data_IF_074172506499
#
_entry.id   IF_074172506499
#
_cell.length_a   1.000
_cell.length_b   1.000
_cell.length_c   1.000
_cell.angle_alpha   90.00
_cell.angle_beta   90.00
_cell.angle_gamma   90.00
#
_symmetry.space_group_name_H-M   'P 1'
#
loop_
_entity.id
_entity.type
_entity.pdbx_description
1 polymer ?
#
# COMPACT_ATOMS: atom_id res chain seq x y z
N UNK A 1 -21.30 -69.01 -25.45
CA UNK A 1 -20.02 -68.63 -24.81
C UNK A 1 -19.73 -67.08 -24.37
N UNK A 2 -19.47 -67.19 -22.93
CA UNK A 2 -19.55 -66.29 -22.18
C UNK A 2 -17.82 -65.55 -21.62
N UNK A 3 -17.36 -64.41 -22.28
CA UNK A 3 -15.76 -63.97 -21.47
C UNK A 3 -16.27 -62.35 -20.90
N UNK A 4 -16.92 -62.61 -19.39
CA UNK A 4 -16.27 -61.67 -18.53
C UNK A 4 -14.66 -60.96 -18.79
N UNK A 5 -14.11 -60.12 -18.08
CA UNK A 5 -13.18 -59.94 -17.23
C UNK A 5 -13.22 -58.42 -17.17
N UNK A 6 -12.85 -58.05 -16.17
CA UNK A 6 -11.78 -57.02 -15.45
C UNK A 6 -11.54 -55.76 -16.21
N UNK A 7 -12.25 -54.33 -15.73
CA UNK A 7 -11.20 -52.94 -15.66
C UNK A 7 -11.78 -52.28 -14.78
N UNK A 8 -11.41 -52.85 -13.55
CA UNK A 8 -10.70 -51.70 -12.41
C UNK A 8 -11.37 -49.97 -12.44
N UNK A 9 -12.14 -49.76 -11.42
CA UNK A 9 -12.93 -48.76 -10.78
C UNK A 9 -11.42 -48.05 -10.57
N UNK A 10 -10.92 -46.84 -10.88
CA UNK A 10 -10.04 -45.82 -9.96
C UNK A 10 -11.26 -45.10 -9.42
N UNK A 11 -11.13 -44.68 -8.50
CA UNK A 11 -11.27 -43.82 -7.03
C UNK A 11 -9.93 -43.35 -7.21
N UNK A 12 -9.75 -42.15 -7.34
CA UNK A 12 -8.99 -41.16 -7.00
C UNK A 12 -9.36 -39.94 -7.88
N UNK A 13 -9.38 -38.85 -7.17
CA UNK A 13 -9.15 -38.11 -5.70
C UNK A 13 -9.98 -36.66 -5.82
N UNK A 14 -10.90 -36.29 -5.20
CA UNK A 14 -11.16 -34.85 -4.80
C UNK A 14 -9.76 -34.03 -4.84
N UNK A 15 -8.90 -33.47 -5.85
CA UNK A 15 -8.25 -32.60 -5.18
C UNK A 15 -8.84 -31.37 -4.51
N UNK A 16 -9.66 -30.98 -3.45
CA UNK A 16 -9.78 -29.91 -2.59
C UNK A 16 -8.41 -29.36 -2.34
N UNK A 17 -7.94 -28.23 -2.74
CA UNK A 17 -7.03 -27.63 -2.78
C UNK A 17 -7.22 -26.47 -1.48
N UNK A 18 -7.48 -27.30 -0.34
CA UNK A 18 -7.35 -26.08 0.80
C UNK A 18 -6.50 -25.76 1.00
N UNK A 19 -5.87 -24.81 0.95
CA UNK A 19 -4.55 -24.01 1.34
C UNK A 19 -5.27 -22.61 2.28
N UNK A 20 -6.17 -23.37 3.23
CA UNK A 20 -6.16 -22.33 4.10
C UNK A 20 -4.99 -22.00 4.77
N UNK A 21 -3.80 -21.21 4.59
CA UNK A 21 -3.34 -20.39 5.35
C UNK A 21 -3.43 -19.00 4.83
N UNK A 22 -3.92 -18.12 5.06
CA UNK A 22 -4.03 -16.50 5.15
C UNK A 22 -2.51 -16.40 5.85
N UNK A 23 -1.58 -16.22 4.70
CA UNK A 23 -0.07 -15.55 4.80
C UNK A 23 -0.45 -14.71 5.55
N UNK A 24 0.41 -14.24 7.11
CA UNK A 24 0.47 -13.15 7.80
C UNK A 24 0.74 -12.27 6.87
N UNK A 25 0.42 -11.05 6.60
CA UNK A 25 0.99 -10.25 5.74
C UNK A 25 2.66 -9.22 6.13
N UNK A 26 3.31 -10.13 6.08
CA UNK A 26 4.57 -9.85 6.32
C UNK A 26 5.20 -8.63 5.66
N UNK A 27 5.57 -8.19 6.31
CA UNK A 27 6.38 -6.63 5.79
C UNK A 27 7.45 -7.21 4.92
N UNK A 28 7.62 -6.57 3.73
CA UNK A 28 8.98 -7.25 3.06
C UNK A 28 10.08 -6.04 3.90
N UNK A 29 9.74 -5.09 3.79
CA UNK A 29 10.51 -4.47 4.96
C UNK A 29 10.88 -5.02 6.14
N UNK A 30 11.68 -5.70 6.85
CA UNK A 30 11.35 -6.09 8.19
C UNK A 30 10.45 -7.06 8.64
N UNK A 31 10.69 -8.08 7.80
CA UNK A 31 9.50 -9.45 8.00
C UNK A 31 9.94 -10.60 9.02
N UNK A 32 10.43 -10.26 9.83
CA UNK A 32 10.30 -11.30 11.31
C UNK A 32 9.99 -10.31 12.68
N UNK A 33 9.47 -8.77 12.39
CA UNK A 33 8.87 -7.93 13.11
C UNK A 33 7.84 -8.11 14.08
N UNK A 34 8.02 -8.94 14.92
CA UNK A 34 6.67 -9.67 15.93
C UNK A 34 5.85 -8.36 16.80
N UNK A 35 6.62 -6.79 17.30
CA UNK A 35 6.94 -6.23 17.90
C UNK A 35 7.05 -6.27 19.31
N UNK A 36 7.76 -7.66 19.66
CA UNK A 36 8.13 -7.79 21.04
C UNK A 36 9.39 -8.20 21.02
N UNK A 37 10.08 -8.60 20.02
CA UNK A 37 11.66 -8.58 20.48
C UNK A 37 12.30 -7.51 19.87
N UNK A 38 13.43 -6.98 20.72
CA UNK A 38 14.32 -5.37 20.26
C UNK A 38 15.10 -5.87 19.68
N UNK A 39 15.10 -5.05 18.80
CA UNK A 39 16.46 -5.19 17.56
C UNK A 39 17.25 -4.03 17.71
N UNK A 40 18.26 -3.69 17.30
CA UNK A 40 19.01 -2.62 17.19
C UNK A 40 19.01 -1.90 16.29
N UNK A 41 19.21 -0.80 15.41
CA UNK A 41 18.88 -0.46 14.06
C UNK A 41 20.06 -0.55 13.60
N UNK A 42 20.05 -1.38 12.13
CA UNK A 42 21.67 -1.47 11.34
C UNK A 42 21.53 -0.63 10.08
N UNK A 43 22.47 -0.53 9.44
CA UNK A 43 22.76 0.62 8.46
C UNK A 43 22.76 -0.69 7.31
N UNK A 44 21.74 -0.11 6.08
CA UNK A 44 21.80 -0.68 4.50
C UNK A 44 22.97 0.27 3.82
N UNK A 45 23.86 -0.88 3.44
CA UNK A 45 24.60 -0.59 2.34
C UNK A 45 24.42 -0.56 0.90
N UNK A 46 24.28 -0.05 -0.10
CA UNK A 46 24.66 -0.49 -1.59
C UNK A 46 26.11 0.46 -1.87
N UNK A 47 25.57 -0.15 -3.16
CA UNK A 47 26.69 0.61 -4.61
C UNK A 47 25.94 1.64 -4.85
N UNK A 48 25.74 3.17 -4.92
CA UNK A 48 25.03 4.04 -5.59
C UNK A 48 25.94 5.06 -5.95
N UNK A 49 25.05 5.48 -6.96
CA UNK A 49 25.76 6.92 -7.80
C UNK A 49 24.86 8.13 -8.34
N UNK A 50 25.43 9.33 -8.37
CA UNK A 50 24.19 10.18 -8.66
C UNK A 50 23.18 9.87 -9.67
N UNK A 51 22.86 8.71 -10.62
CA UNK A 51 21.99 9.00 -11.08
C UNK A 51 20.94 7.79 -10.12
N UNK A 52 21.66 6.77 -9.22
CA UNK A 52 20.79 6.59 -8.38
C UNK A 52 19.79 7.59 -7.35
N UNK A 53 20.89 8.24 -6.78
CA UNK A 53 20.04 9.16 -5.70
C UNK A 53 19.17 10.25 -6.25
N UNK A 54 19.37 10.66 -7.82
CA UNK A 54 18.09 11.39 -8.71
C UNK A 54 16.52 10.50 -8.59
N UNK A 55 17.05 9.34 -8.88
CA UNK A 55 15.78 8.50 -9.06
C UNK A 55 15.07 8.17 -7.89
N UNK A 56 16.01 8.17 -6.72
CA UNK A 56 15.45 7.77 -4.89
C UNK A 56 14.72 9.65 -4.86
N UNK A 57 15.26 10.63 -4.99
CA UNK A 57 14.65 11.87 -5.15
C UNK A 57 13.69 12.07 -5.76
N UNK A 58 13.51 11.76 -6.83
CA UNK A 58 12.67 12.09 -7.63
C UNK A 58 11.28 11.25 -7.17
N UNK A 59 11.05 9.91 -6.75
CA UNK A 59 10.43 9.04 -6.20
C UNK A 59 10.00 9.47 -4.85
N UNK A 60 11.11 9.92 -3.85
CA UNK A 60 10.46 10.61 -2.33
C UNK A 60 9.96 11.65 -2.06
N UNK A 61 10.12 12.79 -3.40
CA UNK A 61 9.88 13.60 -3.25
C UNK A 61 7.94 13.92 -3.72
N UNK A 62 8.23 13.00 -4.63
CA UNK A 62 6.57 12.46 -4.90
C UNK A 62 6.01 11.65 -4.03
N UNK A 63 5.98 10.57 -3.41
CA UNK A 63 5.88 9.66 -2.59
C UNK A 63 5.76 10.24 -1.35
N UNK A 64 6.37 11.09 -0.92
CA UNK A 64 6.18 11.56 0.66
C UNK A 64 4.99 12.48 0.89
N UNK A 65 4.72 13.34 -0.02
CA UNK A 65 3.66 14.74 -0.27
C UNK A 65 2.10 14.32 -0.49
N UNK A 66 2.31 12.97 -1.28
CA UNK A 66 1.56 11.95 -1.67
C UNK A 66 0.74 11.33 -0.44
N UNK A 67 1.63 10.51 0.32
CA UNK A 67 0.98 9.00 1.28
C UNK A 67 0.81 11.12 2.32
N UNK A 68 0.96 12.01 2.85
CA UNK A 68 0.73 13.47 3.37
C UNK A 68 -0.80 13.57 2.87
N UNK A 69 -1.47 13.05 1.80
CA UNK A 69 -2.86 13.58 1.22
C UNK A 69 -3.56 12.48 1.61
N UNK A 70 -3.09 11.27 1.88
CA UNK A 70 -4.06 10.11 2.17
C UNK A 70 -4.26 9.77 3.70
N UNK A 71 -3.00 10.90 4.25
CA UNK A 71 -3.21 11.16 6.29
C UNK A 71 -4.32 12.49 6.00
N UNK A 72 -4.06 13.41 5.36
CA UNK A 72 -5.41 14.48 5.54
C UNK A 72 -6.61 14.20 4.86
N UNK A 73 -6.72 13.30 4.19
CA UNK A 73 -8.30 12.75 3.33
C UNK A 73 -8.86 11.82 4.57
N UNK A 74 -7.92 11.10 5.27
CA UNK A 74 -8.58 10.07 6.12
C UNK A 74 -9.14 10.76 7.19
N UNK A 75 -8.01 11.80 7.94
CA UNK A 75 -8.61 12.72 9.05
C UNK A 75 -9.75 13.39 8.40
N UNK A 76 -10.06 14.17 7.67
CA UNK A 76 -11.37 14.72 7.01
C UNK A 76 -12.27 13.84 7.15
N UNK A 77 -12.21 13.16 6.56
CA UNK A 77 -13.26 11.68 6.26
C UNK A 77 -13.53 11.22 7.83
N UNK A 78 -12.98 10.95 9.09
CA UNK A 78 -12.52 10.68 9.84
C UNK A 78 -13.53 11.45 11.36
N UNK A 79 -13.05 13.12 10.71
CA UNK A 79 -13.87 14.27 11.21
C UNK A 79 -15.38 14.56 10.81
N UNK A 80 -15.96 13.82 9.45
CA UNK A 80 -17.04 14.20 9.00
C UNK A 80 -18.08 13.44 9.98
N UNK A 81 -18.98 14.12 10.07
CA UNK A 81 -20.42 13.64 11.13
C UNK A 81 -21.40 12.43 10.35
N UNK A 82 -21.18 12.67 8.66
CA UNK A 82 -21.75 12.07 8.00
C UNK A 82 -21.32 10.70 7.63
N UNK A 83 -20.12 10.37 7.69
CA UNK A 83 -19.77 9.08 7.60
C UNK A 83 -20.61 7.95 8.83
N UNK A 84 -20.58 6.83 8.23
CA UNK A 84 -21.05 5.59 9.18
C UNK A 84 -20.04 4.16 9.03
N UNK A 85 -20.15 3.87 7.95
CA UNK A 85 -19.28 2.41 7.67
C UNK A 85 -17.86 2.56 9.25
N UNK A 86 -18.07 1.63 9.68
CA UNK A 86 -17.23 1.54 10.99
C UNK A 86 -15.88 0.57 9.99
N UNK A 87 -16.17 0.11 8.92
CA UNK A 87 -15.08 -0.59 8.57
C UNK A 87 -14.26 0.20 7.49
N UNK A 88 -14.64 1.13 6.57
CA UNK A 88 -13.96 2.62 6.44
C UNK A 88 -13.62 3.16 7.29
N UNK A 89 -14.18 3.50 8.38
CA UNK A 89 -13.30 3.98 9.73
C UNK A 89 -11.99 3.25 9.96
N UNK A 90 -12.32 2.28 9.99
CA UNK A 90 -10.84 1.38 10.84
C UNK A 90 -9.97 1.36 9.37
N UNK A 91 -10.20 1.14 7.92
CA UNK A 91 -9.41 2.10 7.24
C UNK A 91 -8.52 2.89 7.40
N UNK A 92 -9.34 3.76 7.15
CA UNK A 92 -8.91 5.06 7.55
C UNK A 92 -7.96 5.48 8.52
N UNK A 93 -8.35 4.83 10.02
CA UNK A 93 -7.41 4.78 10.74
C UNK A 93 -5.60 3.69 10.72
N UNK A 94 -6.03 2.70 9.85
CA UNK A 94 -5.12 2.26 9.37
C UNK A 94 -3.87 2.63 8.56
N UNK A 95 -4.59 3.24 8.08
CA UNK A 95 -4.07 4.11 6.33
C UNK A 95 -3.12 5.16 7.12
N UNK A 96 -3.82 6.10 8.10
CA UNK A 96 -3.23 7.17 9.36
C UNK A 96 -2.17 6.56 9.31
N UNK A 97 -2.10 5.26 10.50
CA UNK A 97 -0.51 4.50 11.25
C UNK A 97 0.18 4.18 10.16
N UNK A 98 0.26 3.58 8.98
CA UNK A 98 0.78 2.84 7.97
C UNK A 98 1.40 3.85 7.00
N UNK A 99 1.05 4.52 6.76
CA UNK A 99 1.18 5.89 5.61
C UNK A 99 2.34 6.73 6.73
N UNK A 100 1.78 7.10 7.64
CA UNK A 100 2.58 8.20 8.51
C UNK A 100 4.07 7.30 8.72
N UNK A 101 4.08 5.85 9.07
CA UNK A 101 5.69 5.41 9.04
C UNK A 101 6.31 5.43 7.96
N UNK A 102 5.77 4.96 6.87
CA UNK A 102 6.56 4.97 5.11
C UNK A 102 6.81 6.58 4.91
N UNK A 103 5.76 7.46 5.68
CA UNK A 103 6.81 8.70 5.37
C UNK A 103 7.80 8.73 6.13
N UNK A 104 8.27 8.75 7.37
CA UNK A 104 8.68 8.07 8.00
C UNK A 104 10.32 6.92 7.43
N UNK A 105 10.00 6.47 6.70
CA UNK A 105 10.81 5.46 6.05
C UNK A 105 11.40 6.38 4.96
N UNK A 106 10.84 6.71 4.05
CA UNK A 106 10.61 8.39 3.29
C UNK A 106 11.92 9.00 3.92
N UNK A 107 11.46 10.19 4.94
CA UNK A 107 12.48 11.09 5.51
C UNK A 107 13.78 10.67 5.75
N UNK A 108 13.76 9.20 6.53
CA UNK A 108 15.04 8.97 6.96
C UNK A 108 15.90 8.41 5.81
N UNK A 109 14.97 8.18 4.60
CA UNK A 109 16.21 7.59 3.42
C UNK A 109 16.82 9.27 2.84
N UNK A 110 15.79 9.96 2.63
CA UNK A 110 16.22 11.36 1.93
C UNK A 110 17.27 11.85 3.13
N UNK A 111 17.05 12.09 4.53
CA UNK A 111 18.36 12.19 5.07
C UNK A 111 19.42 11.86 5.03
N UNK A 112 19.38 10.77 4.47
CA UNK A 112 20.89 9.65 4.57
C UNK A 112 21.67 9.94 2.98
N UNK A 113 20.81 10.02 2.48
CA UNK A 113 20.95 10.16 1.20
C UNK A 113 21.32 11.50 0.61
N UNK A 114 20.76 12.31 0.81
CA UNK A 114 21.49 14.14 0.71
C UNK A 114 22.55 14.27 1.44
N UNK A 115 23.17 13.67 2.40
CA UNK A 115 24.63 13.39 2.83
C UNK A 115 25.55 13.11 2.04
N UNK A 116 25.29 12.15 1.01
CA UNK A 116 26.00 11.96 0.25
C UNK A 116 26.84 12.70 -0.61
N UNK A 117 28.43 12.61 -0.74
CA UNK A 117 29.19 13.38 -1.78
C UNK A 117 29.64 12.78 -2.62
N UNK A 118 29.45 12.43 -3.67
CA UNK A 118 29.65 11.89 -4.85
C UNK A 118 31.35 12.16 -5.14
N UNK A 119 32.64 11.72 -5.74
CA UNK A 119 33.75 12.05 -6.53
C UNK A 119 33.22 12.01 -7.92
N UNK A 120 32.50 11.27 -8.76
CA UNK A 120 32.19 11.04 -9.69
C UNK A 120 31.20 10.18 -10.20
N UNK A 121 31.26 9.84 -11.15
CA UNK A 121 29.43 9.46 -11.68
C UNK A 121 29.74 7.87 -11.67
N UNK A 122 30.86 7.15 -10.94
CA UNK A 122 30.75 5.80 -10.81
C UNK A 122 30.12 5.30 -9.32
N UNK A 123 29.54 4.40 -9.43
CA UNK A 123 28.76 3.82 -7.65
C UNK A 123 29.63 3.78 -7.11
N UNK A 124 29.92 3.89 -5.35
CA UNK A 124 30.22 3.96 -4.79
C UNK A 124 29.59 3.38 -3.29
N UNK A 125 30.07 2.95 -2.35
CA UNK A 125 29.40 1.92 -1.46
C UNK A 125 29.12 3.03 -0.39
N UNK A 126 27.80 3.10 -0.44
CA UNK A 126 27.17 4.62 0.79
C UNK A 126 26.02 3.67 1.49
N UNK A 127 25.69 4.01 2.57
CA UNK A 127 24.49 3.55 3.66
C UNK A 127 23.27 4.60 3.09
N UNK A 128 22.48 3.96 2.51
CA UNK A 128 21.52 4.48 1.84
C UNK A 128 20.11 4.05 2.33
N UNK A 129 19.92 3.22 3.24
CA UNK A 129 18.86 3.37 4.49
C UNK A 129 18.83 2.71 5.74
N UNK A 130 18.27 2.38 6.39
CA UNK A 130 18.43 1.90 7.98
C UNK A 130 17.17 0.56 8.01
N UNK A 131 17.80 -0.15 8.67
CA UNK A 131 16.85 -1.77 8.82
C UNK A 131 16.75 -1.75 10.60
N UNK A 132 15.42 -2.02 10.72
CA UNK A 132 14.83 -1.93 12.01
C UNK A 132 13.82 -0.54 12.49
N UNK A 133 13.51 0.26 11.68
CA UNK A 133 13.09 1.36 11.50
C UNK A 133 12.16 0.82 12.50
N UNK A 134 10.97 0.21 11.83
CA UNK A 134 9.70 -0.30 12.99
C UNK A 134 10.13 -0.86 14.05
N UNK A 135 10.92 -1.64 14.45
CA UNK A 135 11.37 -1.82 15.69
C UNK A 135 11.92 -0.77 16.41
N UNK A 136 12.40 0.52 16.30
CA UNK A 136 13.29 1.45 16.42
C UNK A 136 12.03 2.08 16.88
N UNK A 137 10.88 3.04 16.56
CA UNK A 137 9.70 3.31 16.26
C UNK A 137 8.62 2.50 16.71
N UNK A 138 8.90 1.19 17.55
CA UNK A 138 8.06 -0.04 17.95
C UNK A 138 6.70 0.72 17.06
N UNK A 139 6.85 0.47 15.87
CA UNK A 139 5.41 0.17 15.08
C UNK A 139 4.83 -0.84 14.71
N UNK A 140 3.56 -0.91 14.93
CA UNK A 140 3.37 -2.04 14.04
C UNK A 140 2.54 -1.72 13.38
N UNK A 141 2.13 -2.45 12.21
CA UNK A 141 1.15 -2.49 11.41
C UNK A 141 -0.23 -2.37 11.80
N UNK A 142 -1.08 -1.54 10.99
CA UNK A 142 -2.29 -1.77 10.98
C UNK A 142 -2.68 -2.81 10.38
N UNK A 143 -3.49 -3.60 11.11
CA UNK A 143 -4.04 -5.01 9.84
C UNK A 143 -4.83 -4.58 8.70
N UNK A 144 -5.50 -4.67 7.56
CA UNK A 144 -6.51 -4.81 7.24
C UNK A 144 -7.90 -5.30 7.89
N UNK A 145 -9.24 -4.20 7.94
CA UNK A 145 -10.70 -4.99 8.05
C UNK A 145 -10.82 -6.35 8.01
N UNK A 146 -11.22 -6.71 8.70
CA UNK A 146 -11.62 -8.45 8.40
C UNK A 146 -12.69 -8.20 7.38
N UNK A 147 -12.62 -9.42 6.28
CA UNK A 147 -13.30 -9.54 5.35
C UNK A 147 -14.92 -9.91 6.08
N UNK A 148 -14.91 -10.96 7.17
CA UNK A 148 -16.05 -11.18 7.77
C UNK A 148 -16.92 -10.00 8.24
N UNK A 149 -16.32 -8.75 8.11
CA UNK A 149 -17.28 -7.72 8.83
C UNK A 149 -18.37 -7.34 7.29
N UNK A 150 -17.81 -7.90 6.20
CA UNK A 150 -18.64 -7.27 4.74
C UNK A 150 -19.93 -8.24 4.72
N UNK A 151 -19.40 -9.27 5.43
CA UNK A 151 -20.99 -10.29 5.72
C UNK A 151 -22.02 -10.15 6.55
N UNK A 152 -21.69 -9.39 7.59
CA UNK A 152 -22.84 -9.39 8.70
C UNK A 152 -23.81 -8.59 8.56
N UNK A 153 -23.34 -7.62 7.43
CA UNK A 153 -24.80 -6.61 7.19
C UNK A 153 -25.12 -5.83 7.97
N UNK A 154 -24.55 -5.67 9.03
CA UNK A 154 -24.23 -4.35 10.26
C UNK A 154 -23.20 -3.03 10.01
N UNK A 155 -23.13 -2.74 8.95
CA UNK A 155 -22.03 -1.90 8.39
C UNK A 155 -22.86 -1.50 7.32
N UNK A 156 -23.30 -0.06 8.17
CA UNK A 156 -24.19 0.95 7.18
C UNK A 156 -23.28 1.94 6.37
N UNK A 157 -23.07 2.00 4.92
CA UNK A 157 -22.61 2.52 4.46
C UNK A 157 -23.42 4.15 3.62
N UNK A 158 -22.63 5.10 4.40
CA UNK A 158 -23.62 6.43 3.94
C UNK A 158 -22.75 6.92 3.00
N UNK A 159 -23.54 8.46 1.95
CA UNK A 159 -22.87 8.95 0.67
C UNK A 159 -21.40 9.27 0.86
N UNK A 160 -21.29 9.90 2.05
CA UNK A 160 -20.17 10.35 2.37
C UNK A 160 -19.44 8.97 2.45
N UNK A 161 -19.24 7.95 2.99
CA UNK A 161 -18.48 6.43 2.89
C UNK A 161 -17.94 6.44 1.56
N UNK A 162 -18.98 6.61 0.40
CA UNK A 162 -18.67 6.35 -1.28
C UNK A 162 -17.94 7.51 -1.70
N UNK A 163 -18.01 8.59 -0.93
CA UNK A 163 -17.20 10.06 -1.63
C UNK A 163 -15.48 9.74 -1.08
N UNK A 164 -15.30 9.42 -0.04
CA UNK A 164 -13.93 9.32 0.87
C UNK A 164 -13.76 7.57 -0.02
N UNK A 165 -14.28 6.66 0.04
CA UNK A 165 -14.15 5.38 -0.75
C UNK A 165 -12.99 5.39 -1.97
N UNK A 166 -14.07 6.24 -3.32
CA UNK A 166 -14.10 6.90 -4.50
C UNK A 166 -12.91 7.69 -4.46
N UNK A 167 -12.77 8.75 -3.86
CA UNK A 167 -11.57 9.37 -3.42
C UNK A 167 -10.17 9.06 -3.30
N UNK A 168 -9.88 8.13 -2.40
CA UNK A 168 -9.03 7.35 -1.81
C UNK A 168 -8.49 6.47 -2.92
N UNK A 169 -9.76 5.50 -3.33
CA UNK A 169 -9.08 4.71 -4.94
C UNK A 169 -8.18 5.23 -5.86
N UNK A 170 -8.67 6.36 -6.47
CA UNK A 170 -8.21 6.96 -7.15
C UNK A 170 -6.76 7.38 -6.65
N UNK A 171 -6.91 7.70 -5.45
CA UNK A 171 -5.24 8.27 -4.60
C UNK A 171 -4.29 6.88 -4.40
N UNK A 172 -5.10 5.99 -3.85
CA UNK A 172 -4.24 4.67 -4.52
C UNK A 172 -3.60 4.17 -5.84
N UNK A 173 -4.11 4.43 -6.46
CA UNK A 173 -4.26 4.06 -8.28
C UNK A 173 -2.87 5.36 -8.03
N UNK A 174 -2.71 6.10 -7.68
CA UNK A 174 -1.86 7.03 -7.95
C UNK A 174 -0.38 6.63 -7.40
N UNK A 175 -0.41 6.38 -6.17
CA UNK A 175 1.05 5.17 -5.23
C UNK A 175 1.07 4.26 -6.42
N UNK A 176 0.58 2.93 -6.57
CA UNK A 176 0.80 1.98 -7.37
C UNK A 176 1.34 2.38 -8.60
N UNK A 177 1.04 3.24 -9.34
CA UNK A 177 1.46 3.64 -10.65
C UNK A 177 3.12 4.40 -10.28
N UNK A 178 3.20 4.98 -9.59
CA UNK A 178 4.04 5.76 -8.81
C UNK A 178 5.42 4.07 -8.68
N UNK A 179 5.05 3.75 -7.47
CA UNK A 179 5.52 2.25 -7.60
C UNK A 179 5.67 1.46 -8.59
N UNK A 180 5.30 1.51 -9.39
CA UNK A 180 5.53 0.47 -10.97
C UNK A 180 6.91 1.33 -11.30
N UNK A 181 6.34 2.76 -11.66
CA UNK A 181 7.64 3.46 -11.95
C UNK A 181 8.73 3.46 -11.37
N UNK A 182 9.36 3.34 -10.17
CA UNK A 182 10.26 3.32 -9.49
C UNK A 182 10.91 1.79 -9.77
N UNK A 183 9.72 0.77 -9.65
CA UNK A 183 10.69 -0.19 -9.97
C UNK A 183 11.15 -0.90 -11.17
N UNK A 184 9.93 0.04 -12.45
CA UNK A 184 11.22 -0.18 -13.73
C UNK A 184 12.13 1.08 -13.83
N UNK A 185 12.29 1.77 -13.33
CA UNK A 185 13.71 2.55 -13.39
C UNK A 185 14.59 1.80 -13.33
N UNK A 186 16.00 1.57 -14.23
CA UNK A 186 17.16 0.98 -14.21
C UNK A 186 18.22 2.26 -13.24
N UNK A 187 17.97 3.38 -12.74
CA UNK A 187 18.58 3.63 -11.58
C UNK A 187 18.08 3.49 -10.23
N UNK A 188 16.58 2.75 -10.25
CA UNK A 188 16.10 2.64 -8.49
C UNK A 188 16.97 1.51 -8.23
N UNK A 189 18.09 1.65 -7.57
CA UNK A 189 18.59 0.72 -7.03
C UNK A 189 18.99 0.42 -5.63
N UNK A 190 17.83 1.18 -5.05
CA UNK A 190 17.85 1.62 -3.23
C UNK A 190 16.77 0.19 -2.42
N UNK A 191 17.70 -0.97 -2.46
CA UNK A 191 16.89 -2.02 -1.98
C UNK A 191 15.55 -1.62 -1.22
N UNK A 192 16.41 -0.64 0.18
CA UNK A 192 14.86 -0.37 0.47
C UNK A 192 13.81 -0.03 -0.03
N UNK A 193 13.71 0.94 -0.40
CA UNK A 193 12.92 1.73 -1.41
C UNK A 193 11.78 0.99 -2.32
N UNK A 194 12.62 -0.12 -2.49
CA UNK A 194 12.05 -0.87 -3.91
C UNK A 194 11.46 -1.95 -2.69
N UNK A 195 11.69 -2.45 -1.58
CA UNK A 195 11.08 -3.62 -0.67
C UNK A 195 9.74 -2.43 -0.42
N UNK A 196 9.84 -1.08 0.02
CA UNK A 196 8.64 -0.56 0.15
C UNK A 196 7.78 -0.21 -0.76
N UNK A 197 8.17 -0.31 -2.09
CA UNK A 197 7.32 -0.19 -3.30
C UNK A 197 6.35 -1.72 -3.14
N UNK A 198 6.93 -2.84 -2.86
CA UNK A 198 6.75 -3.59 -3.17
C UNK A 198 5.11 -3.88 -1.94
N UNK A 199 5.65 -3.65 -0.58
CA UNK A 199 4.86 -3.25 0.14
C UNK A 199 3.39 -2.64 -0.10
N UNK A 200 3.76 -1.29 -0.39
CA UNK A 200 2.88 -0.43 -0.74
C UNK A 200 1.63 -1.22 -2.09
N UNK A 201 2.49 -1.62 -2.66
CA UNK A 201 1.82 -2.15 -4.08
C UNK A 201 0.85 -3.84 -4.25
N UNK A 202 1.26 -4.17 -2.78
CA UNK A 202 0.50 -5.35 -1.90
C UNK A 202 -0.70 -5.04 -0.95
N UNK A 203 -0.47 -3.83 -0.41
CA UNK A 203 -1.48 -3.47 0.67
C UNK A 203 -2.49 -2.73 0.10
N UNK A 204 -1.92 -1.25 -0.85
CA UNK A 204 -2.98 -0.52 -1.23
C UNK A 204 -3.59 -1.44 -2.09
N UNK A 205 -3.50 -2.55 -2.61
CA UNK A 205 -4.41 -3.08 -3.80
C UNK A 205 -5.28 -4.12 -3.28
N UNK A 206 -5.48 -4.21 -1.77
CA UNK A 206 -6.41 -4.89 -1.02
C UNK A 206 -6.88 -3.62 -0.07
N UNK A 207 -6.38 -2.57 0.02
CA UNK A 207 -6.96 -1.22 0.14
C UNK A 207 -8.39 -1.21 -0.90
N UNK A 208 -8.01 -0.75 -1.50
CA UNK A 208 -8.55 -0.69 -3.31
C UNK A 208 -9.47 -1.32 -3.62
N UNK A 209 -9.65 -2.84 -3.05
CA UNK A 209 -10.30 -3.64 -3.32
C UNK A 209 -11.64 -3.52 -2.29
N UNK A 210 -10.89 -3.96 -0.57
CA UNK A 210 -11.99 -3.85 0.32
C UNK A 210 -13.07 -2.37 0.33
N UNK A 211 -12.48 -1.00 -0.63
CA UNK A 211 -13.20 0.22 -0.86
C UNK A 211 -14.26 -0.49 -2.05
N UNK A 212 -13.77 -1.14 -3.21
CA UNK A 212 -14.72 -1.16 -4.12
C UNK A 212 -16.20 -2.19 -2.95
N UNK A 213 -15.19 -2.82 -2.58
CA UNK A 213 -16.36 -4.11 -1.86
C UNK A 213 -17.46 -3.09 -0.76
N UNK A 214 -17.05 -2.30 -0.50
CA UNK A 214 -17.62 -0.97 0.86
C UNK A 214 -18.75 -0.83 -0.16
N UNK A 215 -18.22 -0.12 -1.63
CA UNK A 215 -19.02 0.82 -2.42
C UNK A 215 -20.50 -0.21 -2.68
N UNK A 216 -20.28 -1.31 -3.07
CA UNK A 216 -20.75 -2.22 -3.29
C UNK A 216 -22.63 -2.61 -2.46
N UNK A 217 -22.04 -2.31 -1.11
CA UNK A 217 -23.05 -2.63 0.08
C UNK A 217 -23.81 -0.98 0.18
N UNK A 218 -23.32 -0.20 -0.49
CA UNK A 218 -24.41 0.84 -0.26
C UNK A 218 -25.53 0.95 -0.81
N UNK A 219 -26.68 1.05 -0.13
CA UNK A 219 -28.20 0.83 -0.50
C UNK A 219 -28.66 1.83 -1.28
N UNK A 220 -27.69 2.91 -1.61
CA UNK A 220 -28.34 3.90 -3.06
C UNK A 220 -27.18 3.83 -3.55
N UNK A 221 -28.04 4.49 -5.18
CA UNK A 221 -27.13 4.68 -6.43
C UNK A 221 -25.43 5.26 -6.55
N UNK A 222 -24.65 4.36 -6.62
CA UNK A 222 -23.42 4.72 -6.11
C UNK A 222 -22.44 5.39 -7.40
N UNK A 223 -23.16 5.22 -8.64
CA UNK A 223 -22.80 6.19 -9.62
C UNK A 223 -23.39 7.51 -9.63
N UNK A 224 -24.69 7.73 -8.40
CA UNK A 224 -24.99 9.05 -8.71
C UNK A 224 -23.64 10.10 -7.58
N UNK A 225 -23.11 9.54 -6.89
CA UNK A 225 -22.04 10.04 -5.96
C UNK A 225 -20.98 10.71 -6.72
N UNK A 226 -20.94 11.54 -6.70
CA UNK A 226 -19.10 12.35 -7.61
C UNK A 226 -18.28 12.92 -6.49
N UNK A 227 -17.39 12.33 -6.36
CA UNK A 227 -16.07 13.29 -5.79
C UNK A 227 -15.80 14.63 -6.62
N UNK A 228 -15.50 15.26 -5.49
CA UNK A 228 -14.41 16.76 -6.60
C UNK A 228 -13.04 16.40 -6.22
N UNK A 229 -12.44 17.07 -7.31
CA UNK A 229 -10.75 16.65 -7.45
C UNK A 229 -9.93 17.27 -6.36
N UNK A 230 -10.90 18.64 -5.17
CA UNK A 230 -10.08 19.14 -4.17
C UNK A 230 -10.40 18.16 -3.00
N UNK A 231 -11.10 16.80 -3.18
CA UNK A 231 -11.32 15.55 -2.26
C UNK A 231 -9.97 15.04 -2.30
N UNK A 232 -9.02 15.26 -3.44
CA UNK A 232 -7.79 14.09 -3.85
C UNK A 232 -6.49 14.82 -3.45
N UNK A 233 -6.14 14.87 -2.05
CA UNK A 233 -4.84 15.54 -1.37
C UNK A 233 -3.14 15.23 -2.22
N UNK A 234 -2.49 16.02 -2.37
CA UNK A 234 -1.14 15.32 -2.72
C UNK A 234 -0.96 14.72 -3.76
N UNK A 235 -1.87 15.03 -4.92
CA UNK A 235 -1.39 14.30 -6.23
C UNK A 235 -1.18 16.01 -7.48
N UNK A 236 -0.23 17.07 -6.93
CA UNK A 236 -0.27 18.04 -7.26
C UNK A 236 1.06 18.08 -8.68
N UNK A 237 2.17 16.85 -8.51
CA UNK A 237 3.17 16.32 -9.02
C UNK A 237 2.54 15.23 -10.54
N UNK A 238 1.67 14.45 -10.22
CA UNK A 238 0.99 13.14 -10.69
C UNK A 238 -0.21 13.30 -12.13
N UNK A 239 -0.82 14.90 -11.64
CA UNK A 239 -1.88 14.78 -12.61
C UNK A 239 -1.09 15.36 -14.18
N UNK A 240 -0.28 15.42 -14.50
CA UNK A 240 0.64 15.40 -15.83
C UNK A 240 0.54 14.03 -16.31
N UNK A 241 0.86 13.41 -15.67
CA UNK A 241 0.72 11.92 -16.18
C UNK A 241 -0.33 10.86 -15.87
N UNK A 242 -1.51 11.30 -14.90
CA UNK A 242 -2.33 10.87 -15.31
C UNK A 242 -3.81 10.90 -16.21
N UNK A 243 -4.51 10.36 -16.55
CA UNK A 243 -5.54 11.19 -17.23
C UNK A 243 -6.91 10.70 -15.91
N UNK A 244 -6.75 11.78 -15.36
CA UNK A 244 -7.54 12.10 -14.15
C UNK A 244 -9.33 11.69 -14.64
N UNK A 245 -9.85 12.13 -16.26
CA UNK A 245 -11.06 11.98 -16.46
C UNK A 245 -11.96 10.59 -16.53
N UNK A 246 -10.70 9.88 -16.94
CA UNK A 246 -11.27 8.13 -16.73
C UNK A 246 -12.00 7.57 -15.15
N UNK A 247 -10.96 8.25 -14.16
CA UNK A 247 -11.08 7.77 -12.57
C UNK A 247 -12.32 8.55 -12.36
N UNK A 248 -12.85 9.71 -12.33
CA UNK A 248 -13.88 10.92 -11.63
C UNK A 248 -15.04 10.44 -11.68
N UNK A 249 -15.52 9.55 -12.65
CA UNK A 249 -16.76 9.08 -12.82
C UNK A 249 -17.64 7.87 -12.29
#
# INVERSE_FOLDING_TARGET
MTRQFLSLCMLAAFAFFSMSIAARAESQIEPDYDGHTPKFTTKWYEQYSPANYDSDMKFINGMRPHHAGALSMSNEYLASPKKSSRRLQSLAKGIIRNQTFEISMLDTVKDLISKISFKGAAPERHQVATRYLAMNQRFMRAPMPPIQSVFRGDDVVSAEDVRFAKAMIVHHEGALMMCNDYLDDPNANNGYVRLMCLDVLRDQAQEIQLMHDIIDTYPGNADEIKIDPSMVHGMGGMMHHMDMSAMMH
#
